data_IF_192620484707
#
_entry.id   IF_192620484707
#
_cell.length_a   1.000
_cell.length_b   1.000
_cell.length_c   1.000
_cell.angle_alpha   90.00
_cell.angle_beta   90.00
_cell.angle_gamma   90.00
#
_symmetry.space_group_name_H-M   'P 1'
#
loop_
_entity.id
_entity.type
_entity.pdbx_description
1 polymer ?
#
# COMPACT_ATOMS: atom_id res chain seq x y z
N UNK A 1 8.20 -6.85 -3.58
CA UNK A 1 7.67 -8.04 -4.76
C UNK A 1 8.23 -7.73 -6.02
N UNK A 2 7.57 -6.44 -6.25
CA UNK A 2 8.32 -5.98 -7.80
C UNK A 2 9.57 -5.90 -8.26
N UNK A 3 10.48 -5.40 -7.27
CA UNK A 3 11.70 -5.26 -7.26
C UNK A 3 12.31 -6.53 -7.79
N UNK A 4 11.98 -7.95 -6.62
CA UNK A 4 12.11 -9.11 -6.70
C UNK A 4 11.60 -9.57 -8.18
N UNK A 5 10.89 -9.51 -8.94
CA UNK A 5 9.90 -9.82 -10.16
C UNK A 5 10.86 -9.69 -11.24
N UNK A 6 11.70 -7.96 -10.81
CA UNK A 6 12.44 -7.74 -11.99
C UNK A 6 13.55 -8.46 -12.34
N UNK A 7 14.18 -9.07 -11.20
CA UNK A 7 15.85 -9.61 -11.02
C UNK A 7 15.13 -11.10 -11.52
N UNK A 8 14.44 -11.72 -11.12
CA UNK A 8 14.07 -13.30 -11.94
C UNK A 8 13.60 -13.19 -13.31
N UNK A 9 12.80 -12.73 -13.88
CA UNK A 9 11.93 -12.69 -14.53
C UNK A 9 12.31 -11.36 -16.10
N UNK A 10 12.63 -10.69 -15.60
CA UNK A 10 13.34 -9.85 -16.40
C UNK A 10 12.35 -7.95 -17.62
N UNK A 11 11.23 -8.48 -16.96
CA UNK A 11 10.39 -7.33 -16.89
C UNK A 11 10.76 -6.55 -17.03
N UNK A 12 10.53 -5.01 -18.21
CA UNK A 12 10.61 -3.87 -18.68
C UNK A 12 10.05 -3.26 -17.44
N UNK A 13 10.82 -2.39 -17.01
CA UNK A 13 10.39 -1.00 -16.01
C UNK A 13 9.10 -0.18 -16.13
N UNK A 14 8.88 0.21 -17.75
CA UNK A 14 8.23 0.55 -18.85
C UNK A 14 6.95 0.00 -18.35
N UNK A 15 6.05 -0.96 -18.46
CA UNK A 15 5.23 -1.96 -18.15
C UNK A 15 4.70 -2.02 -16.24
N UNK A 16 6.04 -1.39 -15.67
CA UNK A 16 5.55 -0.86 -14.34
C UNK A 16 4.96 0.02 -14.07
N UNK A 17 5.60 1.26 -14.34
CA UNK A 17 5.39 2.39 -14.82
C UNK A 17 4.33 3.12 -15.45
N UNK A 18 3.40 1.99 -15.98
CA UNK A 18 2.00 1.78 -17.08
C UNK A 18 1.10 1.93 -15.75
N UNK A 19 1.41 1.10 -14.91
CA UNK A 19 0.27 0.62 -13.94
C UNK A 19 0.02 1.68 -12.92
N UNK A 20 1.31 2.54 -12.61
CA UNK A 20 0.80 3.56 -11.82
C UNK A 20 -0.27 4.65 -11.99
N UNK A 21 -0.94 4.84 -13.63
CA UNK A 21 -1.40 5.85 -14.20
C UNK A 21 -3.15 5.49 -13.53
N UNK A 22 -3.27 3.82 -13.96
CA UNK A 22 -4.92 4.19 -13.63
C UNK A 22 -5.18 4.23 -12.24
N UNK A 23 -4.06 3.30 -11.45
CA UNK A 23 -4.41 3.56 -9.97
C UNK A 23 -4.49 5.16 -9.39
N UNK A 24 -4.42 6.02 -9.93
CA UNK A 24 -4.39 7.37 -9.87
C UNK A 24 -5.71 8.04 -10.42
N UNK A 25 -6.63 7.23 -10.99
CA UNK A 25 -7.86 7.69 -11.01
C UNK A 25 -8.73 7.01 -9.99
N UNK A 26 -8.45 6.23 -9.33
CA UNK A 26 -9.02 5.15 -8.44
C UNK A 26 -8.47 5.89 -7.18
N UNK A 27 -7.90 6.44 -6.81
CA UNK A 27 -6.99 7.62 -5.96
C UNK A 27 -7.93 8.95 -5.51
N UNK A 28 -8.32 9.46 -6.60
CA UNK A 28 -9.43 10.39 -6.63
C UNK A 28 -10.88 10.48 -6.25
N UNK A 29 -11.32 9.20 -6.71
CA UNK A 29 -12.98 8.87 -6.36
C UNK A 29 -12.52 8.23 -5.33
N UNK A 30 -11.78 7.85 -4.00
CA UNK A 30 -11.83 7.55 -2.96
C UNK A 30 -12.12 8.32 -2.12
N UNK A 31 -11.26 9.89 -1.83
CA UNK A 31 -11.71 10.60 -0.81
C UNK A 31 -12.69 11.47 -0.91
N UNK A 32 -13.88 11.33 -2.40
CA UNK A 32 -14.91 11.95 -1.92
C UNK A 32 -15.74 10.78 -1.77
N UNK A 33 -15.67 9.60 -1.60
CA UNK A 33 -16.57 9.00 -0.43
C UNK A 33 -16.28 8.99 1.16
N UNK A 34 -15.41 8.92 1.15
CA UNK A 34 -14.99 9.43 2.72
C UNK A 34 -15.54 10.71 3.33
N UNK A 35 -15.06 11.34 2.82
CA UNK A 35 -15.62 13.38 3.03
C UNK A 35 -16.91 13.54 3.59
N UNK A 36 -18.11 12.12 3.83
CA UNK A 36 -19.41 12.36 4.69
C UNK A 36 -19.51 11.11 5.81
N UNK A 37 -17.91 10.84 6.35
CA UNK A 37 -17.90 10.26 7.72
C UNK A 37 -17.46 10.70 9.01
N UNK A 38 -18.08 10.99 9.53
CA UNK A 38 -17.73 11.77 11.28
C UNK A 38 -16.63 10.66 11.81
N UNK A 39 -16.32 9.26 11.54
CA UNK A 39 -15.29 8.61 12.42
C UNK A 39 -14.27 7.97 10.92
N UNK A 40 -13.10 8.68 11.20
CA UNK A 40 -12.20 7.93 10.41
C UNK A 40 -11.19 7.03 10.56
N UNK A 41 -11.60 6.97 11.98
CA UNK A 41 -10.78 5.41 12.58
C UNK A 41 -11.66 4.17 12.55
N UNK A 42 -13.01 3.99 12.47
CA UNK A 42 -13.65 2.93 12.13
C UNK A 42 -13.70 2.40 10.99
N UNK A 43 -13.26 3.12 9.94
CA UNK A 43 -12.90 3.06 8.29
C UNK A 43 -11.62 2.16 8.25
N UNK A 44 -10.69 2.86 8.76
CA UNK A 44 -9.33 2.52 9.03
C UNK A 44 -9.32 0.96 9.63
N UNK A 45 -10.39 0.70 10.28
CA UNK A 45 -9.87 -0.43 11.22
C UNK A 45 -11.15 -1.81 10.37
N UNK A 46 -12.46 -1.43 10.15
CA UNK A 46 -12.30 -2.22 8.97
C UNK A 46 -11.90 -2.09 7.91
N UNK A 47 -11.05 -1.38 6.84
CA UNK A 47 -9.96 -1.39 6.12
C UNK A 47 -9.08 -2.43 6.04
N UNK A 48 -8.94 -2.68 7.69
CA UNK A 48 -7.55 -3.87 7.72
C UNK A 48 -7.92 -5.34 7.17
N UNK A 49 -9.27 -5.99 7.50
CA UNK A 49 -9.24 -7.46 6.98
C UNK A 49 -9.57 -7.44 5.49
N UNK A 50 -9.97 -6.37 4.53
CA UNK A 50 -9.62 -6.59 3.10
C UNK A 50 -8.62 -6.29 2.89
N UNK A 51 -7.52 -5.43 3.46
CA UNK A 51 -6.39 -5.33 3.23
C UNK A 51 -5.37 -6.70 3.21
N UNK A 52 -5.31 -7.59 4.44
CA UNK A 52 -5.24 -8.63 4.38
C UNK A 52 -5.40 -9.52 3.06
N UNK A 53 -6.37 -10.07 3.02
CA UNK A 53 -7.14 -10.33 2.22
C UNK A 53 -6.89 -10.33 0.69
N UNK A 54 -6.55 -8.84 0.41
CA UNK A 54 -5.98 -8.47 -0.33
C UNK A 54 -4.78 -9.13 -0.87
N UNK A 55 -3.61 -9.08 0.31
CA UNK A 55 -2.38 -9.50 0.15
C UNK A 55 -2.10 -10.83 0.14
N UNK A 56 -3.09 -11.74 0.89
CA UNK A 56 -3.40 -12.87 0.86
C UNK A 56 -3.04 -13.33 -0.99
N UNK A 57 -5.02 -12.95 -1.79
CA UNK A 57 -5.07 -13.06 -2.89
C UNK A 57 -3.66 -13.15 -3.57
N UNK A 58 -3.02 -11.69 -4.02
CA UNK A 58 -1.50 -11.33 -4.38
C UNK A 58 -0.48 -12.45 -3.99
N UNK A 59 -0.93 -12.74 -3.03
CA UNK A 59 0.32 -13.79 -3.02
C UNK A 59 0.39 -15.08 -3.42
N UNK A 60 -0.64 -15.86 -3.37
CA UNK A 60 -1.57 -16.95 -3.73
C UNK A 60 -1.31 -16.89 -5.23
N UNK A 61 -1.68 -15.96 -6.44
CA UNK A 61 -1.68 -15.60 -7.71
C UNK A 61 -0.35 -15.32 -8.36
N UNK A 62 1.48 -14.51 -7.19
CA UNK A 62 1.94 -14.42 -7.49
C UNK A 62 2.80 -16.04 -7.20
N UNK A 63 2.83 -17.10 -6.63
CA UNK A 63 2.96 -18.16 -6.22
C UNK A 63 2.79 -19.44 -7.55
N UNK A 64 1.39 -18.79 -8.31
CA UNK A 64 1.03 -19.58 -9.49
C UNK A 64 1.93 -19.10 -10.46
N UNK A 65 2.03 -18.02 -10.67
CA UNK A 65 2.90 -17.42 -12.03
C UNK A 65 3.66 -18.21 -12.74
N UNK A 66 5.23 -18.81 -12.24
CA UNK A 66 5.66 -20.21 -13.05
C UNK A 66 4.89 -20.72 -14.03
N UNK A 67 3.51 -21.00 -13.73
CA UNK A 67 2.56 -22.22 -14.72
C UNK A 67 2.18 -20.96 -15.62
N UNK A 68 1.99 -19.81 -15.09
CA UNK A 68 0.84 -19.02 -15.88
C UNK A 68 1.64 -18.12 -16.88
N UNK A 69 2.65 -17.84 -16.71
CA UNK A 69 3.50 -16.47 -17.41
C UNK A 69 2.93 -16.14 -18.95
N UNK A 70 3.09 -17.48 -19.62
CA UNK A 70 2.63 -17.11 -20.84
C UNK A 70 1.35 -16.95 -21.66
N UNK A 71 0.54 -16.95 -20.55
CA UNK A 71 -0.85 -16.54 -20.79
C UNK A 71 -1.29 -14.92 -21.23
N UNK A 72 -2.06 -14.90 -21.98
CA UNK A 72 -2.48 -13.01 -22.23
C UNK A 72 -3.56 -12.71 -20.99
N UNK A 73 -4.19 -13.35 -20.13
CA UNK A 73 -4.75 -13.03 -19.47
C UNK A 73 -4.20 -12.86 -18.18
N UNK A 74 -2.77 -13.12 -17.76
CA UNK A 74 -2.09 -13.03 -16.78
C UNK A 74 -2.03 -11.60 -16.32
N UNK A 75 -0.99 -10.81 -17.07
CA UNK A 75 -0.77 -9.34 -17.20
C UNK A 75 -2.08 -8.48 -16.62
N UNK A 76 -3.64 -8.03 -17.41
CA UNK A 76 -4.46 -7.68 -16.63
C UNK A 76 -5.17 -8.20 -15.47
N UNK A 77 -5.24 -9.68 -15.12
CA UNK A 77 -5.57 -9.88 -13.72
C UNK A 77 -4.76 -9.03 -12.73
N UNK A 78 -3.08 -9.52 -12.68
CA UNK A 78 -2.38 -9.06 -11.83
C UNK A 78 -2.17 -7.64 -11.67
N UNK A 79 -2.68 -6.37 -13.01
CA UNK A 79 -2.54 -5.24 -12.57
C UNK A 79 -4.15 -5.38 -12.07
N UNK A 80 -4.89 -5.82 -12.22
CA UNK A 80 -6.40 -5.33 -11.43
C UNK A 80 -6.31 -6.05 -10.28
N UNK A 81 -5.38 -6.37 -9.85
CA UNK A 81 -5.76 -7.31 -8.28
C UNK A 81 -4.66 -6.04 -7.27
N UNK A 82 -3.33 -5.63 -8.08
CA UNK A 82 -2.67 -4.54 -7.54
C UNK A 82 -3.18 -3.07 -7.91
N UNK A 83 -3.88 -2.96 -8.59
CA UNK A 83 -5.16 -1.44 -7.75
C UNK A 83 -6.03 -1.65 -6.95
N UNK A 84 -6.85 -2.63 -6.88
CA UNK A 84 -7.41 -2.59 -5.73
C UNK A 84 -6.75 -2.66 -4.13
N UNK A 85 -5.79 -3.78 -4.63
CA UNK A 85 -5.01 -3.70 -3.36
C UNK A 85 -4.12 -2.15 -2.83
N UNK A 86 -4.12 -1.12 -3.95
CA UNK A 86 -3.27 0.23 -3.56
C UNK A 86 -4.42 0.97 -3.39
N UNK A 87 -5.94 0.71 -3.45
CA UNK A 87 -6.83 1.57 -3.02
C UNK A 87 -7.23 1.48 -1.89
N UNK A 88 -7.07 0.01 -1.14
CA UNK A 88 -7.19 -0.32 -0.05
C UNK A 88 -6.29 0.63 0.84
N UNK A 89 -5.18 0.45 0.57
CA UNK A 89 -3.53 1.22 1.30
C UNK A 89 -4.27 2.92 1.30
N UNK A 90 -4.48 3.09 0.23
CA UNK A 90 -4.85 4.63 0.46
C UNK A 90 -6.06 5.36 0.91
N UNK A 91 -6.94 4.26 1.31
CA UNK A 91 -8.51 4.68 1.95
C UNK A 91 -7.79 4.52 3.60
N UNK A 92 -6.77 3.56 3.57
CA UNK A 92 -6.24 3.76 4.98
C UNK A 92 -5.27 5.11 5.58
N UNK A 93 -4.54 5.64 4.02
CA UNK A 93 -3.64 6.47 4.28
C UNK A 93 -4.59 7.84 4.37
N UNK A 94 -5.59 8.03 3.63
CA UNK A 94 -7.19 8.70 4.43
C UNK A 94 -7.36 9.05 5.05
N UNK A 95 -7.88 8.11 5.88
CA UNK A 95 -8.52 7.72 7.18
C UNK A 95 -7.37 7.52 8.55
N UNK A 96 -6.04 7.45 7.86
CA UNK A 96 -5.10 8.36 8.89
C UNK A 96 -4.63 9.47 8.89
N UNK A 97 -4.51 9.97 7.91
CA UNK A 97 -4.76 11.60 7.59
C UNK A 97 -5.44 12.45 8.08
N UNK A 98 -7.19 11.71 8.11
CA UNK A 98 -7.83 12.44 8.67
C UNK A 98 -8.15 12.34 10.42
N UNK A 99 -7.58 11.29 10.92
CA UNK A 99 -7.53 11.05 11.62
C UNK A 99 -6.18 11.93 12.67
N UNK A 100 -5.50 12.32 11.92
CA UNK A 100 -4.36 13.53 12.11
C UNK A 100 -4.59 14.76 12.33
N UNK A 101 -5.51 14.95 11.46
CA UNK A 101 -6.23 16.28 11.40
C UNK A 101 -7.19 16.62 12.13
N UNK A 102 -7.95 15.42 13.02
CA UNK A 102 -8.90 15.66 14.00
C UNK A 102 -7.95 15.43 15.36
N UNK A 103 -7.04 14.97 15.71
CA UNK A 103 -5.96 15.04 16.81
C UNK A 103 -5.30 16.33 17.13
N UNK A 104 -4.94 17.23 16.08
CA UNK A 104 -4.13 18.50 15.51
C UNK A 104 -4.89 19.94 16.01
N UNK A 105 -4.85 20.20 16.75
CA UNK A 105 -5.49 21.37 17.32
C UNK A 105 -5.91 22.36 16.08
N UNK A 106 -6.90 23.13 16.23
CA UNK A 106 -7.04 24.01 14.96
C UNK A 106 -6.20 25.67 14.78
N UNK A 107 -5.43 25.56 16.03
CA UNK A 107 -4.61 26.69 16.41
C UNK A 107 -3.28 26.46 15.77
N UNK A 108 -3.08 25.23 15.41
CA UNK A 108 -1.35 24.78 15.62
C UNK A 108 -1.43 23.89 15.00
N UNK A 109 -2.90 23.46 13.66
CA UNK A 109 -2.59 22.37 13.22
C UNK A 109 -1.94 21.52 12.37
N UNK A 110 -1.15 22.80 11.34
CA UNK A 110 -0.24 22.36 10.24
C UNK A 110 0.95 21.81 11.04
N UNK A 111 1.48 22.39 11.90
CA UNK A 111 2.88 21.51 12.76
C UNK A 111 2.58 20.60 13.35
N UNK A 112 1.14 19.96 14.00
CA UNK A 112 0.95 18.43 14.72
C UNK A 112 0.80 17.72 13.24
N UNK A 113 0.00 17.97 11.90
CA UNK A 113 -0.28 17.27 10.78
C UNK A 113 1.13 16.75 10.44
N UNK A 114 1.96 18.11 9.97
CA UNK A 114 3.21 17.58 9.91
C UNK A 114 4.53 16.61 10.59
N UNK A 115 4.08 17.26 11.92
CA UNK A 115 5.38 16.52 13.08
C UNK A 115 4.69 14.95 12.91
N UNK A 116 3.34 14.67 12.87
CA UNK A 116 2.63 13.48 12.82
C UNK A 116 3.05 12.50 11.30
N UNK A 117 3.23 13.28 10.40
CA UNK A 117 4.12 12.40 8.92
C UNK A 117 4.96 12.41 9.15
N UNK A 118 5.79 13.19 10.07
CA UNK A 118 7.57 12.78 10.15
C UNK A 118 7.78 11.68 10.69
N UNK A 119 6.80 11.77 12.13
CA UNK A 119 7.27 9.84 12.92
C UNK A 119 6.31 8.84 12.21
N UNK A 120 5.19 9.21 11.34
CA UNK A 120 4.67 8.15 10.82
C UNK A 120 5.55 7.51 9.23
N UNK A 121 6.32 8.47 9.01
CA UNK A 121 7.52 7.92 7.79
C UNK A 121 8.97 7.52 8.67
N UNK A 122 9.54 7.91 9.83
CA UNK A 122 10.26 6.93 10.07
C UNK A 122 10.05 5.87 11.04
N UNK A 123 8.81 5.99 11.70
CA UNK A 123 8.32 4.75 12.35
C UNK A 123 8.64 3.63 11.40
N UNK A 124 7.98 3.71 9.71
CA UNK A 124 7.77 3.14 9.23
C UNK A 124 9.29 2.72 8.39
N UNK A 125 9.97 3.60 7.94
CA UNK A 125 11.39 3.37 7.54
C UNK A 125 12.24 2.92 8.77
N UNK A 126 12.30 2.98 9.83
CA UNK A 126 13.22 2.27 11.06
C UNK A 126 12.62 1.05 11.30
N UNK A 127 11.54 0.60 11.41
CA UNK A 127 11.21 -0.71 11.04
C UNK A 127 11.42 -1.51 9.74
N UNK A 128 11.61 -1.14 8.85
CA UNK A 128 11.99 -1.84 7.70
C UNK A 128 13.42 -2.09 7.77
N UNK A 129 14.53 -1.08 8.11
CA UNK A 129 15.55 -1.37 9.05
C UNK A 129 15.73 -2.36 9.84
N UNK A 130 15.12 -2.13 10.95
CA UNK A 130 15.45 -2.87 12.12
C UNK A 130 15.34 -4.63 11.47
N UNK A 131 14.27 -5.12 10.90
CA UNK A 131 13.40 -6.20 10.09
C UNK A 131 15.00 -6.42 9.35
N UNK A 132 15.36 -5.73 8.58
CA UNK A 132 16.88 -6.35 7.41
C UNK A 132 18.07 -6.58 8.78
N UNK A 133 18.08 -5.63 9.94
CA UNK A 133 19.16 -5.78 10.77
C UNK A 133 18.57 -7.30 11.51
N UNK A 134 17.67 -7.57 11.76
CA UNK A 134 17.29 -8.77 12.87
C UNK A 134 17.45 -10.04 11.79
N UNK A 135 16.53 -10.03 10.86
CA UNK A 135 17.18 -11.07 9.17
C UNK A 135 18.34 -11.11 9.35
N UNK A 136 19.43 -10.44 9.34
CA UNK A 136 20.86 -10.60 9.56
C UNK A 136 21.44 -11.22 10.77
N UNK A 137 20.46 -11.34 12.05
CA UNK A 137 21.11 -11.73 12.87
C UNK A 137 20.02 -13.82 12.79
N UNK A 138 19.41 -13.55 11.85
CA UNK A 138 18.88 -15.01 11.71
C UNK A 138 19.45 -15.89 10.50
N UNK A 139 20.42 -15.70 9.80
CA UNK A 139 21.44 -16.23 9.42
C UNK A 139 22.63 -16.60 9.93
N UNK A 140 22.44 -17.30 10.89
CA UNK A 140 24.25 -18.25 10.83
C UNK A 140 24.94 -18.24 9.70
N UNK A 141 26.49 -17.86 9.43
CA UNK A 141 26.85 -18.33 8.25
C UNK A 141 27.16 -20.21 8.21
#
# INVERSE_FOLDING_TARGET
IISFFNFRYGVPRETLGLLIIPSIFVKILIPFCITQTNRPLTWYNRSYLPRLFMCILIAIYTYFTPYILYQWYYYPILICLFILNESVVYLMLVSRFGFYARISDPCIGGTYITLLSLFGNLGSNLTSSAVLYTAGWIKPD
#
